data_IF_977625407410
#
_entry.id   IF_977625407410
#
_cell.length_a   1.000
_cell.length_b   1.000
_cell.length_c   1.000
_cell.angle_alpha   90.00
_cell.angle_beta   90.00
_cell.angle_gamma   90.00
#
_symmetry.space_group_name_H-M   'P 1'
#
loop_
_entity.id
_entity.type
_entity.pdbx_description
1 polymer ?
#
# COMPACT_ATOMS: atom_id res chain seq x y z
N UNK A 1 -16.35 4.13 6.01
CA UNK A 1 -15.35 3.76 7.03
C UNK A 1 -15.88 3.23 8.13
N UNK A 2 -16.50 4.20 8.91
CA UNK A 2 -17.14 3.40 10.47
C UNK A 2 -17.87 2.64 10.36
N UNK A 3 -19.01 2.61 9.43
CA UNK A 3 -20.36 1.21 9.60
C UNK A 3 -19.27 -0.19 9.31
N UNK A 4 -18.42 -0.45 8.19
CA UNK A 4 -18.04 -1.89 7.80
C UNK A 4 -16.46 -2.48 8.98
N UNK A 5 -16.40 -0.92 9.99
CA UNK A 5 -15.45 -1.23 10.50
C UNK A 5 -15.85 -2.09 11.89
N UNK A 6 -17.35 -2.22 12.32
CA UNK A 6 -17.89 -3.05 12.82
C UNK A 6 -17.79 -4.51 12.62
N UNK A 7 -17.62 -4.97 11.50
CA UNK A 7 -17.46 -6.37 10.86
C UNK A 7 -15.75 -6.88 11.21
N UNK A 8 -14.64 -6.20 11.45
CA UNK A 8 -13.36 -6.62 11.17
C UNK A 8 -13.15 -7.81 12.09
N UNK A 9 -14.03 -7.77 13.36
CA UNK A 9 -13.83 -8.95 14.03
C UNK A 9 -14.00 -10.43 13.23
N UNK A 10 -15.10 -10.12 12.31
CA UNK A 10 -15.62 -11.16 11.55
C UNK A 10 -15.08 -11.89 10.04
N UNK A 11 -15.11 -10.63 9.50
CA UNK A 11 -14.09 -10.80 8.52
C UNK A 11 -12.99 -9.67 7.81
N UNK A 12 -11.72 -9.89 8.94
CA UNK A 12 -10.65 -8.58 8.90
C UNK A 12 -10.00 -8.39 7.25
N UNK A 13 -9.39 -9.44 6.93
CA UNK A 13 -9.02 -9.56 5.08
C UNK A 13 -9.97 -8.45 4.35
N UNK A 14 -11.39 -9.19 4.45
CA UNK A 14 -12.03 -8.28 3.21
C UNK A 14 -12.67 -6.74 3.57
N UNK A 15 -12.97 -6.40 4.69
CA UNK A 15 -13.24 -5.57 5.09
C UNK A 15 -11.51 -4.04 4.96
N UNK A 16 -10.16 -5.26 5.06
CA UNK A 16 -9.54 -4.17 4.86
C UNK A 16 -9.06 -4.17 3.43
N UNK A 17 -9.42 -5.13 2.84
CA UNK A 17 -9.44 -5.21 0.87
C UNK A 17 -10.26 -4.06 0.94
N UNK A 18 -11.22 -3.36 1.13
CA UNK A 18 -12.16 -2.87 0.04
C UNK A 18 -11.41 -1.47 0.81
N UNK A 19 -11.09 -1.44 2.18
CA UNK A 19 -10.99 0.00 2.79
C UNK A 19 -9.55 0.66 2.06
N UNK A 20 -8.64 0.08 1.87
CA UNK A 20 -7.62 0.32 1.35
C UNK A 20 -7.50 0.02 0.06
N UNK A 21 -8.44 -0.49 -1.01
CA UNK A 21 -8.97 -0.14 -2.71
C UNK A 21 -9.70 1.26 -2.93
N UNK A 22 -10.29 1.52 -1.84
CA UNK A 22 -11.29 2.93 -1.45
C UNK A 22 -10.57 3.87 -1.43
N UNK A 23 -8.70 3.67 -1.29
CA UNK A 23 -7.91 4.77 -0.42
C UNK A 23 -7.13 4.83 -1.58
N UNK A 24 -6.76 3.57 -2.24
CA UNK A 24 -5.94 4.06 -3.36
C UNK A 24 -6.56 4.27 -4.84
N UNK A 25 -7.78 4.21 -4.73
CA UNK A 25 -9.12 5.41 -6.34
C UNK A 25 -8.83 6.45 -5.62
N UNK A 26 -9.15 7.13 -4.25
CA UNK A 26 -9.52 8.30 -3.78
C UNK A 26 -7.50 8.81 -3.88
N UNK A 27 -6.68 8.17 -4.03
CA UNK A 27 -5.13 8.92 -4.13
C UNK A 27 -4.78 8.83 -5.43
N UNK A 28 -5.39 8.38 -6.42
CA UNK A 28 -5.04 8.08 -7.61
C UNK A 28 -5.89 9.25 -8.28
N UNK A 29 -7.15 9.45 -8.08
CA UNK A 29 -8.14 10.47 -8.48
C UNK A 29 -7.70 11.80 -8.15
N UNK A 30 -6.99 12.10 -7.11
CA UNK A 30 -6.99 13.51 -6.57
C UNK A 30 -5.29 13.36 -7.31
N UNK A 31 -4.47 12.69 -7.34
CA UNK A 31 -3.16 12.74 -7.97
C UNK A 31 -2.99 12.67 -9.48
N UNK A 32 -4.60 12.82 -10.26
CA UNK A 32 -4.44 13.18 -11.54
C UNK A 32 -4.51 14.40 -11.66
N UNK A 33 -5.34 15.32 -10.74
CA UNK A 33 -5.58 16.65 -10.69
C UNK A 33 -4.10 17.75 -10.36
N UNK A 34 -3.51 16.48 -9.08
CA UNK A 34 -2.21 17.53 -8.21
C UNK A 34 -1.31 16.76 -8.78
N UNK A 35 -0.13 18.12 -9.69
CA UNK A 35 1.29 17.15 -9.99
C UNK A 35 1.93 16.90 -8.51
N UNK A 36 2.28 17.80 -7.50
CA UNK A 36 2.74 17.24 -6.56
C UNK A 36 2.29 15.75 -5.55
N UNK A 37 1.10 15.56 -5.44
CA UNK A 37 0.73 14.40 -4.96
C UNK A 37 0.35 13.59 -5.91
N UNK A 38 0.82 13.71 -7.32
CA UNK A 38 1.22 12.76 -8.40
C UNK A 38 2.56 12.15 -8.59
N UNK A 39 3.67 13.01 -7.39
CA UNK A 39 5.19 12.82 -7.42
C UNK A 39 5.17 11.75 -6.31
N UNK A 40 4.21 11.80 -5.28
CA UNK A 40 3.95 11.05 -4.43
C UNK A 40 2.90 9.90 -4.49
N UNK A 41 1.92 9.56 -5.02
CA UNK A 41 1.62 8.88 -6.03
C UNK A 41 2.67 7.61 -6.29
N UNK A 42 3.63 8.45 -7.88
CA UNK A 42 4.10 7.34 -8.27
C UNK A 42 5.38 6.52 -6.87
N UNK A 43 5.59 7.50 -6.10
CA UNK A 43 6.76 6.79 -5.38
C UNK A 43 5.67 5.07 -4.52
N UNK A 44 4.42 6.08 -4.12
CA UNK A 44 3.92 5.36 -3.40
C UNK A 44 3.29 3.85 -4.42
N UNK A 45 2.87 4.01 -5.76
CA UNK A 45 2.65 2.62 -7.02
C UNK A 45 3.85 1.79 -7.14
N UNK A 46 5.11 2.66 -7.10
CA UNK A 46 5.94 1.80 -7.37
C UNK A 46 6.93 0.90 -6.35
N UNK A 47 6.27 1.61 -5.12
CA UNK A 47 7.22 0.49 -3.87
C UNK A 47 6.15 -0.42 -3.42
N UNK A 48 4.44 -0.28 -3.76
CA UNK A 48 3.60 -1.11 -3.41
C UNK A 48 3.66 -2.54 -4.44
N UNK A 49 4.05 -2.14 -6.00
CA UNK A 49 4.61 -2.64 -6.87
C UNK A 49 5.80 -3.69 -6.87
N UNK A 50 6.97 -3.10 -5.65
CA UNK A 50 8.37 -3.48 -5.97
C UNK A 50 7.93 -4.65 -4.50
N UNK A 51 7.66 -3.76 -3.30
CA UNK A 51 7.17 -4.95 -2.40
C UNK A 51 6.15 -6.31 -2.33
N UNK A 52 4.92 -5.89 -3.49
CA UNK A 52 4.41 -6.81 -4.01
C UNK A 52 5.73 -7.92 -4.55
N UNK A 53 6.55 -7.34 -5.48
CA UNK A 53 7.13 -8.19 -6.45
C UNK A 53 7.84 -9.13 -4.69
N UNK A 54 8.75 -8.01 -3.90
CA UNK A 54 9.34 -9.39 -3.32
C UNK A 54 8.88 -9.56 -2.14
N UNK A 55 7.64 -9.77 -1.65
CA UNK A 55 7.14 -10.66 -1.14
C UNK A 55 6.67 -12.03 -1.55
N UNK A 56 6.56 -12.08 -2.71
CA UNK A 56 6.51 -13.39 -3.78
C UNK A 56 7.72 -13.94 -4.06
N UNK A 57 8.87 -13.08 -4.16
CA UNK A 57 10.49 -13.86 -4.02
C UNK A 57 10.43 -14.25 -2.90
N UNK A 58 10.43 -13.75 -1.28
CA UNK A 58 10.80 -13.94 0.01
C UNK A 58 10.35 -15.85 0.17
N UNK A 59 8.88 -15.71 -0.37
CA UNK A 59 8.57 -17.49 -0.56
C UNK A 59 9.24 -18.39 -1.46
N UNK A 60 9.13 -17.90 -2.88
CA UNK A 60 9.97 -18.42 -3.52
C UNK A 60 11.31 -19.33 -3.46
N UNK A 61 11.91 -18.19 -3.17
CA UNK A 61 13.58 -17.93 -3.33
C UNK A 61 13.54 -18.13 -1.28
N UNK A 62 13.77 -18.68 -0.46
CA UNK A 62 13.86 -18.87 0.88
C UNK A 62 15.12 -18.70 1.71
N UNK A 63 16.05 -19.36 0.85
CA UNK A 63 17.60 -19.24 0.62
C UNK A 63 18.13 -17.62 0.68
N UNK A 64 17.32 -17.09 0.25
CA UNK A 64 17.74 -15.65 -0.26
C UNK A 64 17.98 -14.81 0.61
N UNK A 65 19.10 -13.81 1.32
CA UNK A 65 18.97 -13.49 2.69
C UNK A 65 18.21 -11.90 2.38
N UNK A 66 17.76 -11.67 3.30
CA UNK A 66 16.68 -9.56 3.36
C UNK A 66 15.58 -9.56 2.51
N UNK A 67 15.46 -10.37 1.63
CA UNK A 67 14.22 -10.09 0.67
C UNK A 67 12.89 -9.89 1.68
N UNK A 68 12.22 -10.27 2.89
CA UNK A 68 11.57 -10.11 3.54
C UNK A 68 11.72 -8.69 4.14
N UNK A 69 13.17 -8.18 4.45
CA UNK A 69 13.38 -7.49 5.12
C UNK A 69 13.01 -5.94 3.86
N UNK A 70 13.62 -6.39 2.52
CA UNK A 70 13.59 -5.37 1.49
C UNK A 70 12.09 -4.79 1.24
N UNK A 71 11.30 -6.22 1.46
CA UNK A 71 9.28 -5.87 1.35
C UNK A 71 9.28 -5.24 2.42
N UNK A 72 9.47 -4.96 3.43
CA UNK A 72 9.17 -4.02 4.75
C UNK A 72 9.70 -2.73 4.27
N UNK A 73 10.68 -2.80 3.95
CA UNK A 73 11.06 -0.95 3.69
C UNK A 73 10.77 -0.37 2.47
N UNK A 74 10.30 -1.37 1.50
CA UNK A 74 9.28 -0.57 0.10
C UNK A 74 8.31 -0.74 0.72
N UNK A 75 7.33 -1.46 1.79
CA UNK A 75 6.22 -0.99 2.18
C UNK A 75 6.48 -0.07 2.96
N UNK A 76 7.32 0.63 3.85
CA UNK A 76 7.39 1.61 4.81
C UNK A 76 7.60 2.66 3.87
N UNK A 77 8.09 2.65 2.88
CA UNK A 77 8.45 4.10 1.55
C UNK A 77 7.01 4.39 0.93
N UNK A 78 6.47 3.23 0.55
CA UNK A 78 5.15 3.09 0.12
C UNK A 78 4.11 3.70 0.86
N UNK A 79 4.12 3.39 2.43
CA UNK A 79 2.94 3.76 3.52
C UNK A 79 3.33 5.40 3.92
N UNK A 80 4.13 5.59 3.96
CA UNK A 80 5.00 7.18 4.19
C UNK A 80 4.17 8.17 3.32
N UNK A 81 4.43 7.78 1.80
CA UNK A 81 3.64 8.65 0.96
C UNK A 81 1.81 9.55 1.56
N UNK A 82 1.71 7.98 1.90
CA UNK A 82 -0.03 8.02 2.57
C UNK A 82 0.30 10.03 3.29
N UNK A 83 1.08 9.95 3.64
CA UNK A 83 0.88 11.42 4.44
C UNK A 83 0.54 13.00 3.47
N UNK A 84 0.76 12.65 2.37
CA UNK A 84 0.86 13.74 1.47
C UNK A 84 -0.92 13.84 1.02
N UNK A 85 -1.72 12.80 1.13
CA UNK A 85 -2.79 12.85 2.14
C UNK A 85 -3.39 14.14 2.46
N UNK A 86 -3.19 14.01 3.72
CA UNK A 86 -3.42 14.87 4.64
C UNK A 86 -2.95 16.77 4.32
N UNK A 87 -2.13 16.73 3.67
CA UNK A 87 -2.04 18.18 3.25
C UNK A 87 -2.51 19.01 2.34
#
# INVERSE_FOLDING_TARGET
MAATALLLPVQPLMVSAIHTGMMEVAFAKRAIKDPELRKAHNVHKMSSLLGGALFIADDMFPGTPFLHSAWHLAAAVGAGTCNKLLE
#
